data_IF_063081762420
#
_entry.id   IF_063081762420
#
_cell.length_a   1.000
_cell.length_b   1.000
_cell.length_c   1.000
_cell.angle_alpha   90.00
_cell.angle_beta   90.00
_cell.angle_gamma   90.00
#
_symmetry.space_group_name_H-M   'P 1'
#
loop_
_entity.id
_entity.type
_entity.pdbx_description
1 polymer ?
#
# COMPACT_ATOMS: atom_id res chain seq x y z
N UNK A 1 17.04 -22.21 -15.91
CA UNK A 1 15.66 -22.54 -15.04
C UNK A 1 15.00 -22.80 -16.46
N UNK A 2 13.90 -24.21 -16.80
CA UNK A 2 12.85 -24.23 -17.69
C UNK A 2 12.06 -23.95 -17.57
N UNK A 3 11.41 -22.68 -18.53
CA UNK A 3 10.02 -22.30 -18.81
C UNK A 3 9.02 -22.71 -17.89
N UNK A 4 8.71 -24.09 -18.14
CA UNK A 4 7.94 -25.14 -16.63
C UNK A 4 8.33 -24.28 -15.50
N UNK A 5 9.36 -24.44 -14.87
CA UNK A 5 9.69 -24.63 -13.52
C UNK A 5 9.43 -22.82 -13.10
N UNK A 6 9.61 -22.05 -13.62
CA UNK A 6 9.59 -20.66 -13.86
C UNK A 6 8.15 -20.28 -13.55
N UNK A 7 7.24 -21.04 -14.33
CA UNK A 7 5.39 -20.66 -14.31
C UNK A 7 4.98 -21.50 -13.06
N UNK A 8 5.70 -22.58 -12.41
CA UNK A 8 4.91 -23.79 -11.90
C UNK A 8 5.73 -23.07 -10.33
N UNK A 9 6.37 -21.87 -10.28
CA UNK A 9 7.30 -21.69 -9.28
C UNK A 9 6.13 -20.30 -8.73
N UNK A 10 5.63 -19.32 -10.10
CA UNK A 10 5.02 -18.46 -10.08
C UNK A 10 2.92 -18.74 -9.62
N UNK A 11 3.01 -19.77 -10.40
CA UNK A 11 1.80 -20.32 -9.58
C UNK A 11 1.37 -20.77 -8.35
N UNK A 12 2.63 -21.28 -7.73
CA UNK A 12 2.61 -21.65 -6.21
C UNK A 12 2.70 -20.14 -5.38
N UNK A 13 3.37 -19.37 -5.88
CA UNK A 13 3.27 -18.32 -5.44
C UNK A 13 2.49 -17.09 -5.79
N UNK A 14 1.26 -17.34 -6.39
CA UNK A 14 0.18 -16.73 -5.87
C UNK A 14 -1.11 -17.50 -5.60
N UNK A 15 -0.76 -18.89 -4.98
CA UNK A 15 -1.86 -19.59 -4.03
C UNK A 15 -1.28 -19.40 -2.39
N UNK A 16 0.46 -19.37 -2.49
CA UNK A 16 0.66 -18.47 -1.40
C UNK A 16 0.03 -17.53 -0.64
N UNK A 17 0.10 -16.95 -2.03
CA UNK A 17 -0.66 -15.21 -1.89
C UNK A 17 -1.89 -15.41 -1.31
N UNK A 18 -3.03 -15.99 -2.18
CA UNK A 18 -4.43 -16.26 -1.77
C UNK A 18 -4.39 -16.92 -0.59
N UNK A 19 -3.72 -17.87 0.13
CA UNK A 19 -4.24 -17.81 1.60
C UNK A 19 -3.49 -17.33 2.48
N UNK A 20 -2.56 -16.35 2.12
CA UNK A 20 -1.79 -14.91 3.35
C UNK A 20 -3.46 -14.21 3.08
N UNK A 21 -3.71 -14.15 2.20
CA UNK A 21 -5.00 -12.94 1.81
C UNK A 21 -6.20 -13.72 2.49
N UNK A 22 -6.39 -14.87 3.03
CA UNK A 22 -7.40 -15.52 3.42
C UNK A 22 -8.00 -15.14 3.92
N UNK A 23 -7.70 -14.93 5.69
CA UNK A 23 -8.26 -14.66 6.53
C UNK A 23 -8.44 -12.92 6.83
N UNK A 24 -8.16 -12.03 5.47
CA UNK A 24 -8.48 -10.66 5.89
C UNK A 24 -9.72 -10.23 5.09
N UNK A 25 -10.38 -11.56 4.23
CA UNK A 25 -11.27 -10.90 3.87
C UNK A 25 -12.49 -12.18 3.97
N UNK A 26 -13.67 -11.55 4.68
CA UNK A 26 -14.68 -12.45 4.36
C UNK A 26 -15.47 -12.95 3.54
N UNK A 27 -15.41 -12.12 2.14
CA UNK A 27 -15.96 -12.39 1.28
C UNK A 27 -15.20 -13.06 0.18
N UNK A 28 -15.24 -13.98 -0.08
CA UNK A 28 -14.99 -14.52 -1.49
C UNK A 28 -14.78 -13.93 -2.77
N UNK A 29 -15.22 -12.99 -2.77
CA UNK A 29 -15.32 -12.19 -4.29
C UNK A 29 -14.13 -11.15 -4.10
N UNK A 30 -14.10 -10.21 -2.75
CA UNK A 30 -13.10 -9.37 -2.19
C UNK A 30 -12.37 -9.66 -2.21
N UNK A 31 -11.87 -11.19 -1.76
CA UNK A 31 -10.80 -11.97 -1.55
C UNK A 31 -9.79 -11.62 -2.85
N UNK A 32 -10.58 -12.31 -3.49
CA UNK A 32 -10.13 -12.71 -5.60
C UNK A 32 -10.04 -11.41 -5.94
N UNK A 33 -10.67 -10.19 -5.73
CA UNK A 33 -10.15 -9.11 -6.64
C UNK A 33 -9.10 -8.58 -5.70
N UNK A 34 -8.90 -8.79 -4.70
CA UNK A 34 -7.70 -8.36 -3.60
C UNK A 34 -6.31 -9.36 -4.46
N UNK A 35 -6.54 -10.04 -4.68
CA UNK A 35 -5.26 -10.85 -4.99
C UNK A 35 -4.99 -10.57 -6.04
N UNK A 36 -6.05 -10.41 -7.30
CA UNK A 36 -5.84 -10.05 -8.44
C UNK A 36 -4.68 -8.70 -8.51
N UNK A 37 -5.59 -7.57 -7.75
CA UNK A 37 -4.59 -6.58 -7.83
C UNK A 37 -3.66 -6.44 -7.27
N UNK A 38 -3.40 -7.07 -6.20
CA UNK A 38 -1.85 -7.57 -6.08
C UNK A 38 -0.97 -7.92 -6.90
N UNK A 39 -1.43 -9.34 -7.16
CA UNK A 39 -0.76 -9.79 -8.30
C UNK A 39 -0.38 -8.76 -9.64
N UNK A 40 -1.40 -8.28 -10.17
CA UNK A 40 -1.64 -6.84 -10.79
C UNK A 40 -0.14 -5.92 -10.98
N UNK A 41 0.23 -5.57 -9.41
CA UNK A 41 1.54 -4.77 -9.13
C UNK A 41 2.46 -4.88 -8.93
N UNK A 42 2.62 -6.22 -9.35
CA UNK A 42 3.87 -7.13 -9.62
C UNK A 42 4.34 -6.99 -11.27
N UNK A 43 2.99 -7.50 -12.07
CA UNK A 43 3.04 -7.30 -13.56
C UNK A 43 4.22 -6.61 -14.19
N UNK A 44 3.91 -6.54 -15.89
CA UNK A 44 4.55 -5.66 -16.15
C UNK A 44 3.94 -4.57 -16.33
N UNK A 45 2.79 -4.09 -15.94
CA UNK A 45 1.77 -3.22 -16.57
C UNK A 45 3.18 -1.73 -16.10
N UNK A 46 2.92 -0.80 -17.25
CA UNK A 46 3.72 0.47 -16.99
C UNK A 46 3.24 1.58 -16.03
N UNK A 47 1.96 1.71 -16.20
CA UNK A 47 1.37 2.69 -14.97
C UNK A 47 0.79 1.73 -14.23
N UNK A 48 0.77 1.60 -12.45
CA UNK A 48 0.15 1.02 -12.03
C UNK A 48 -1.53 1.84 -11.21
N UNK A 49 -2.03 1.83 -12.38
CA UNK A 49 -3.30 2.45 -12.15
C UNK A 49 -4.26 1.27 -12.34
N UNK A 50 -5.60 1.83 -11.78
CA UNK A 50 -6.46 0.72 -11.60
C UNK A 50 -6.88 0.22 -13.10
N UNK A 51 -7.14 0.75 -14.55
CA UNK A 51 -7.46 0.56 -15.73
C UNK A 51 -6.42 -0.53 -16.16
N UNK A 52 -5.24 -0.34 -16.53
CA UNK A 52 -4.21 -0.77 -16.88
C UNK A 52 -3.96 -2.55 -15.65
N UNK A 53 -4.13 -2.10 -14.93
CA UNK A 53 -3.86 -3.10 -13.97
C UNK A 53 -5.28 -4.18 -13.98
N UNK A 54 -6.44 -3.82 -14.39
CA UNK A 54 -7.83 -4.44 -14.79
C UNK A 54 -7.51 -5.07 -16.20
N UNK A 55 -6.58 -4.23 -17.11
CA UNK A 55 -6.43 -4.98 -18.02
C UNK A 55 -5.61 -6.19 -18.14
N UNK A 56 -4.64 -6.15 -17.57
CA UNK A 56 -3.35 -7.06 -16.98
C UNK A 56 -4.31 -8.34 -16.08
N UNK A 57 -5.32 -8.04 -15.86
CA UNK A 57 -6.00 -9.31 -14.77
C UNK A 57 -6.63 -10.10 -15.69
N UNK A 58 -7.13 -9.23 -17.03
CA UNK A 58 -7.97 -9.71 -17.81
C UNK A 58 -9.61 -9.54 -17.47
N UNK A 59 -9.66 -8.12 -16.62
CA UNK A 59 -10.67 -7.67 -16.26
C UNK A 59 -11.30 -6.65 -17.36
N UNK A 60 -12.97 -6.66 -18.28
CA UNK A 60 -13.00 -6.04 -18.71
C UNK A 60 -13.24 -4.56 -18.28
N UNK A 61 -13.59 -4.21 -17.40
CA UNK A 61 -13.81 -2.66 -16.49
C UNK A 61 -12.82 -2.71 -15.21
N UNK A 62 -12.23 -1.20 -14.64
CA UNK A 62 -11.68 -0.90 -13.11
C UNK A 62 -12.75 -1.43 -12.31
N UNK A 63 -13.96 -1.29 -12.51
CA UNK A 63 -15.03 -0.67 -11.48
C UNK A 63 -14.50 -1.83 -9.94
N UNK A 64 -14.07 -3.30 -10.13
CA UNK A 64 -13.45 -4.51 -9.11
C UNK A 64 -12.47 -3.45 -8.17
N UNK A 65 -11.43 -3.25 -8.87
CA UNK A 65 -10.46 -2.47 -8.09
C UNK A 65 -10.40 -1.13 -7.46
N UNK A 66 -11.68 -0.20 -8.44
CA UNK A 66 -12.19 1.05 -8.04
C UNK A 66 -12.70 0.66 -6.48
N UNK A 67 -13.57 -0.33 -7.05
CA UNK A 67 -14.58 -0.85 -5.31
C UNK A 67 -13.64 -1.30 -4.45
N UNK A 68 -12.51 -2.09 -4.54
CA UNK A 68 -11.62 -2.85 -3.29
C UNK A 68 -11.03 -0.97 -2.74
N UNK A 69 -10.55 -0.25 -3.45
CA UNK A 69 -9.69 0.47 -3.01
C UNK A 69 -10.59 1.74 -2.40
N UNK A 70 -11.86 1.74 -2.69
CA UNK A 70 -12.40 3.21 -1.85
C UNK A 70 -13.76 2.55 -1.25
N UNK A 71 -14.14 1.95 -1.32
CA UNK A 71 -15.76 1.02 -0.81
C UNK A 71 -15.23 -0.16 0.07
N UNK A 72 -14.71 -0.67 -0.98
CA UNK A 72 -14.04 -2.18 0.08
C UNK A 72 -14.16 -2.03 1.41
N UNK A 73 -14.28 -2.80 2.06
CA UNK A 73 -14.59 -3.04 3.85
C UNK A 73 -13.42 -4.13 3.44
N UNK A 74 -12.05 -3.70 4.33
CA UNK A 74 -11.04 -4.37 4.56
C UNK A 74 -9.99 -3.76 5.90
N UNK A 75 -9.47 -4.77 6.52
CA UNK A 75 -8.16 -3.46 7.43
C UNK A 75 -7.07 -3.81 6.61
N UNK A 76 -6.74 -2.62 5.79
CA UNK A 76 -5.49 -2.90 5.97
C UNK A 76 -4.32 -2.77 7.23
N UNK A 77 -4.45 -2.50 8.26
CA UNK A 77 -3.66 -2.61 9.69
C UNK A 77 -3.43 -3.92 9.83
N UNK A 78 -4.89 -4.92 9.71
CA UNK A 78 -4.82 -6.38 9.81
C UNK A 78 -3.94 -7.27 8.81
N UNK A 79 -4.12 -6.55 7.44
CA UNK A 79 -2.83 -7.12 6.34
C UNK A 79 -0.93 -7.28 6.92
N UNK A 80 -1.34 -5.59 7.01
CA UNK A 80 0.26 -5.31 7.38
C UNK A 80 0.57 -6.24 8.60
N UNK A 81 0.11 -6.40 9.83
CA UNK A 81 0.23 -6.95 11.01
C UNK A 81 0.02 -8.49 11.14
N UNK A 82 -0.20 -8.91 9.86
CA UNK A 82 -0.68 -10.31 9.55
C UNK A 82 1.05 -10.71 8.44
N UNK A 83 1.57 -9.79 7.79
CA UNK A 83 2.90 -9.44 6.81
C UNK A 83 4.01 -9.30 7.86
N UNK A 84 3.57 -8.74 9.43
CA UNK A 84 5.11 -8.74 10.06
C UNK A 84 5.29 -10.02 10.64
N UNK A 85 4.12 -10.95 11.05
CA UNK A 85 4.24 -12.23 11.50
C UNK A 85 4.77 -12.53 10.69
N UNK A 86 4.52 -12.61 9.65
CA UNK A 86 5.07 -13.82 8.08
C UNK A 86 6.71 -13.51 7.85
N UNK A 87 6.93 -12.41 7.95
CA UNK A 87 8.21 -11.87 7.74
C UNK A 87 9.25 -11.45 9.12
N UNK A 88 8.62 -11.62 10.56
CA UNK A 88 9.35 -11.72 11.44
C UNK A 88 9.58 -13.35 12.07
N UNK A 89 9.15 -14.26 11.89
CA UNK A 89 8.64 -15.51 12.37
C UNK A 89 9.94 -16.33 12.24
N UNK A 90 11.02 -16.11 11.29
CA UNK A 90 11.95 -16.82 11.71
C UNK A 90 13.54 -16.14 10.78
N UNK A 91 13.40 -14.84 11.33
CA UNK A 91 14.55 -13.82 11.17
C UNK A 91 15.08 -13.12 11.93
N UNK A 92 16.41 -13.35 12.41
CA UNK A 92 17.49 -12.80 13.67
C UNK A 92 18.15 -12.02 12.74
N UNK A 93 19.02 -10.70 12.58
CA UNK A 93 19.92 -10.28 12.16
C UNK A 93 19.54 -9.16 11.46
N UNK A 94 18.15 -8.75 11.22
CA UNK A 94 17.81 -7.61 10.19
C UNK A 94 18.21 -6.45 10.76
N UNK A 95 17.57 -5.39 9.75
CA UNK A 95 17.88 -3.94 10.39
C UNK A 95 16.53 -3.60 9.69
N UNK A 96 16.11 -2.14 10.63
CA UNK A 96 15.15 -1.64 10.50
C UNK A 96 15.58 -0.20 9.99
N UNK A 97 14.85 0.14 8.69
CA UNK A 97 14.94 1.43 7.93
C UNK A 97 13.86 2.09 7.94
N UNK A 98 13.94 3.02 8.52
CA UNK A 98 12.77 4.54 8.78
C UNK A 98 13.25 4.95 7.73
N UNK A 99 12.28 5.46 6.54
CA UNK A 99 12.36 6.66 5.54
C UNK A 99 11.36 7.34 5.55
N UNK A 100 11.15 8.36 4.63
CA UNK A 100 10.18 8.81 3.95
C UNK A 100 9.62 9.48 2.85
N UNK A 101 8.44 9.20 2.16
CA UNK A 101 8.77 9.31 0.52
C UNK A 101 7.51 9.97 -0.22
N UNK A 102 7.79 11.14 -0.39
CA UNK A 102 6.81 12.35 -1.12
C UNK A 102 6.53 12.13 -2.40
N UNK A 103 4.83 11.87 -2.35
CA UNK A 103 3.89 11.89 -3.52
C UNK A 103 3.78 12.85 -3.70
N UNK A 104 4.17 13.76 -5.15
CA UNK A 104 3.07 14.47 -5.63
C UNK A 104 2.17 14.82 -5.80
N UNK A 105 1.69 15.88 -5.63
CA UNK A 105 -0.14 16.06 -6.19
C UNK A 105 -0.25 17.56 -6.70
N UNK A 106 -1.70 17.61 -7.34
CA UNK A 106 -1.83 18.94 -7.55
C UNK A 106 -2.94 19.31 -6.97
N UNK A 107 -3.92 19.14 -6.28
CA UNK A 107 -4.89 19.16 -5.32
C UNK A 107 -4.94 19.38 -3.79
N UNK A 108 -5.84 19.91 -3.25
CA UNK A 108 -5.74 20.06 -1.83
C UNK A 108 -6.67 18.59 -1.39
N UNK A 109 -7.44 18.52 -1.91
CA UNK A 109 -8.73 17.41 -1.23
C UNK A 109 -7.84 15.92 -0.65
N UNK A 110 -6.96 15.18 -1.38
CA UNK A 110 -5.63 13.94 -0.56
C UNK A 110 -4.95 14.26 0.47
N UNK A 111 -5.33 13.03 1.58
CA UNK A 111 -5.36 13.17 3.08
C UNK A 111 -4.08 13.62 3.38
N UNK A 112 -3.74 14.28 3.84
CA UNK A 112 -1.93 15.11 4.37
C UNK A 112 -1.64 15.75 3.41
N UNK A 113 -2.00 15.90 2.27
CA UNK A 113 -1.53 16.83 0.88
C UNK A 113 -1.50 18.20 1.67
N UNK A 114 -0.21 18.97 1.52
CA UNK A 114 0.34 20.36 1.59
C UNK A 114 1.63 20.06 0.82
N UNK A 115 2.15 21.94 1.17
CA UNK A 115 3.05 22.35 0.62
C UNK A 115 4.16 21.88 1.42
N UNK A 116 4.91 20.88 1.09
CA UNK A 116 6.12 20.36 2.69
C UNK A 116 7.57 19.88 1.49
N UNK A 117 8.44 19.80 2.16
CA UNK A 117 9.53 19.03 1.71
C UNK A 117 9.66 17.65 0.54
N UNK A 118 9.53 17.68 -0.35
CA UNK A 118 9.46 15.90 -0.87
C UNK A 118 11.00 15.53 -0.98
N UNK A 119 11.54 14.95 -0.45
CA UNK A 119 12.85 13.55 -1.02
C UNK A 119 12.78 13.40 -2.20
N UNK A 120 11.42 13.18 -2.57
CA UNK A 120 11.74 12.34 -4.51
C UNK A 120 11.80 13.59 -5.46
N UNK A 121 10.91 14.63 -4.53
CA UNK A 121 11.36 16.02 -5.68
C UNK A 121 12.76 16.58 -5.66
N UNK A 122 13.25 16.97 -4.14
CA UNK A 122 14.24 17.58 -3.72
C UNK A 122 14.39 18.69 -3.44
N UNK A 123 12.56 18.75 -3.01
CA UNK A 123 12.31 20.73 -3.01
C UNK A 123 10.80 20.30 -2.05
N UNK A 124 10.45 22.00 -1.95
CA UNK A 124 9.00 22.29 -1.65
C UNK A 124 7.98 22.26 -2.24
N UNK A 125 7.51 21.29 -2.28
CA UNK A 125 6.42 20.65 -3.68
C UNK A 125 4.82 20.40 -2.93
N UNK A 126 3.90 20.60 -3.47
CA UNK A 126 2.52 20.13 -2.95
C UNK A 126 2.87 18.22 -2.68
N UNK A 127 2.58 17.38 -1.93
CA UNK A 127 2.94 16.32 -1.94
C UNK A 127 1.97 15.67 -0.18
N UNK A 128 1.36 14.44 -0.25
CA UNK A 128 1.83 13.95 0.77
C UNK A 128 2.83 13.01 0.78
N UNK A 129 3.46 12.90 2.35
CA UNK A 129 4.32 12.07 2.89
C UNK A 129 3.73 10.87 3.64
N UNK A 130 4.41 9.71 2.93
CA UNK A 130 4.41 8.53 3.54
C UNK A 130 5.54 8.08 4.63
N UNK A 131 5.47 7.73 5.55
CA UNK A 131 6.92 6.76 6.69
C UNK A 131 6.39 5.92 6.52
N UNK A 132 7.53 5.03 5.96
CA UNK A 132 7.48 3.48 5.91
C UNK A 132 8.54 2.93 7.28
N UNK A 133 8.57 1.86 7.08
CA UNK A 133 9.42 1.05 7.80
C UNK A 133 9.31 -0.37 7.06
N UNK A 134 10.90 -0.21 7.04
CA UNK A 134 11.37 -1.53 5.68
C UNK A 134 12.19 -2.95 6.84
N UNK A 135 11.79 -3.38 6.99
CA UNK A 135 12.74 -4.95 7.07
C UNK A 135 14.21 -5.04 6.11
N UNK A 136 15.31 -5.25 6.78
CA UNK A 136 15.87 -5.28 5.56
C UNK A 136 16.99 -6.46 6.00
N UNK A 137 17.24 -7.67 5.48
CA UNK A 137 17.79 -8.79 5.37
C UNK A 137 18.83 -8.84 4.18
N UNK A 138 20.28 -9.82 4.41
CA UNK A 138 20.85 -10.61 3.25
C UNK A 138 20.12 -11.52 2.14
N UNK A 139 19.13 -11.35 2.26
CA UNK A 139 17.93 -12.32 1.75
C UNK A 139 17.24 -11.05 0.73
N UNK A 140 17.02 -9.62 1.27
CA UNK A 140 16.27 -8.59 0.42
C UNK A 140 15.57 -7.89 1.66
N UNK A 141 14.57 -7.25 1.27
CA UNK A 141 13.98 -5.69 2.18
C UNK A 141 12.16 -6.32 1.86
N UNK A 142 11.50 -5.66 2.50
CA UNK A 142 10.31 -5.84 3.02
C UNK A 142 9.69 -4.49 3.28
N UNK A 143 8.47 -4.02 2.80
CA UNK A 143 7.50 -2.72 3.67
C UNK A 143 7.04 -3.30 5.36
N UNK A 144 7.63 -3.19 6.08
CA UNK A 144 6.44 -3.99 7.19
C UNK A 144 5.69 -2.94 8.11
N UNK A 145 5.52 -2.17 7.96
CA UNK A 145 4.94 -0.72 8.10
C UNK A 145 4.70 0.50 7.33
N UNK A 146 3.61 1.22 7.59
CA UNK A 146 3.56 2.72 7.07
C UNK A 146 2.73 3.32 8.04
N UNK A 147 2.70 4.64 7.71
CA UNK A 147 2.40 5.49 8.63
C UNK A 147 1.85 7.32 7.35
N UNK A 148 0.63 8.08 7.28
CA UNK A 148 0.62 8.74 6.30
C UNK A 148 1.01 10.17 7.30
N UNK A 149 2.20 10.44 7.15
CA UNK A 149 2.32 12.04 7.93
C UNK A 149 1.41 12.86 7.34
N UNK A 150 0.59 13.75 8.55
CA UNK A 150 -0.95 14.83 8.33
C UNK A 150 -0.38 15.75 8.88
N UNK A 151 0.17 17.17 8.01
CA UNK A 151 0.60 18.06 8.41
C UNK A 151 -0.28 18.48 9.91
N UNK A 152 0.61 19.58 10.39
CA UNK A 152 -0.46 20.64 11.81
C UNK A 152 -1.92 21.27 10.58
N UNK A 153 -1.83 22.12 10.18
CA UNK A 153 -2.85 22.71 9.40
C UNK A 153 -3.84 22.23 8.45
N UNK A 154 -3.96 20.79 8.53
CA UNK A 154 -5.09 19.94 8.24
C UNK A 154 -5.79 19.58 9.72
N UNK A 155 -5.35 20.11 11.02
CA UNK A 155 -5.67 19.80 12.07
C UNK A 155 -6.77 21.17 11.91
N UNK A 156 -6.32 22.09 12.23
CA UNK A 156 -7.44 23.51 11.90
C UNK A 156 -8.77 23.52 11.06
N UNK A 157 -8.75 22.54 9.87
CA UNK A 157 -9.66 22.65 8.97
C UNK A 157 -10.34 21.10 9.26
N UNK A 158 -11.51 20.97 10.38
CA UNK A 158 -12.15 19.47 10.31
C UNK A 158 -12.84 19.29 8.87
N UNK A 159 -13.65 19.94 8.32
CA UNK A 159 -14.23 19.70 7.41
C UNK A 159 -13.82 18.94 6.00
N UNK A 160 -12.29 19.52 6.15
CA UNK A 160 -11.16 19.11 5.08
C UNK A 160 -11.01 17.47 5.32
N UNK A 161 -10.42 17.59 6.57
CA UNK A 161 -10.18 16.26 7.69
C UNK A 161 -10.99 14.97 6.99
N UNK A 162 -12.97 15.60 7.37
CA UNK A 162 -13.64 14.77 7.52
C UNK A 162 -13.84 14.01 6.12
N UNK A 163 -14.03 15.23 4.95
CA UNK A 163 -14.14 14.67 3.63
C UNK A 163 -12.67 13.76 3.28
N UNK A 164 -11.38 13.90 3.61
CA UNK A 164 -10.36 13.04 3.13
C UNK A 164 -10.08 11.79 3.96
N UNK A 165 -11.26 11.14 4.80
CA UNK A 165 -11.46 10.38 5.83
C UNK A 165 -10.48 9.88 7.11
N UNK A 166 -10.00 11.38 7.11
CA UNK A 166 -9.11 11.33 8.43
C UNK A 166 -9.86 11.04 9.84
N UNK A 167 -9.47 10.12 10.54
CA UNK A 167 -10.41 9.51 11.71
C UNK A 167 -10.63 10.78 12.88
N UNK A 168 -11.09 11.37 13.83
CA UNK A 168 -11.15 12.90 14.87
C UNK A 168 -10.06 12.32 15.55
N UNK A 169 -9.87 11.45 16.21
CA UNK A 169 -9.08 10.65 17.08
C UNK A 169 -7.69 10.71 16.66
N UNK A 170 -7.43 10.64 15.49
CA UNK A 170 -6.08 10.94 15.18
C UNK A 170 -5.45 12.53 15.33
N UNK A 171 -4.16 12.71 16.03
CA UNK A 171 -3.39 13.41 16.95
C UNK A 171 -2.64 14.44 15.42
N UNK A 172 -2.05 15.51 15.65
CA UNK A 172 -0.79 15.86 15.09
C UNK A 172 0.20 15.20 15.89
N UNK A 173 1.00 14.61 14.68
CA UNK A 173 2.61 13.89 15.28
C UNK A 173 3.81 14.33 14.69
N UNK A 174 4.61 14.64 14.89
CA UNK A 174 6.22 15.10 14.12
C UNK A 174 6.57 14.03 13.55
N UNK A 175 6.98 14.06 12.23
CA UNK A 175 7.72 12.95 11.51
C UNK A 175 8.97 12.81 12.54
N UNK A 176 9.26 11.66 12.55
CA UNK A 176 10.38 11.15 13.25
C UNK A 176 11.65 11.88 13.59
#
# INVERSE_FOLDING_TARGET
MELKAINQTIKQKKEELALFLRPFFSREEARQVALQYTWGLMSKAERKNTWQLAEEAGLQTPYAFQHLLRRGLWQADAIRDGLQMEVLKDKEGGILAIDETGFLKKGKHSAGVARQYSGTAGRIENCQVGVFLSYATNQGHVLIDRELYIPEEWFLDEERRARAGIPREVKFKTKI
#
